data_IF_709916295159
#
_entry.id   IF_709916295159
#
_cell.length_a   1.000
_cell.length_b   1.000
_cell.length_c   1.000
_cell.angle_alpha   90.00
_cell.angle_beta   90.00
_cell.angle_gamma   90.00
#
_symmetry.space_group_name_H-M   'P 1'
#
loop_
_entity.id
_entity.type
_entity.pdbx_description
1 polymer ?
#
# COMPACT_ATOMS: atom_id res chain seq x y z
N UNK A 1 7.51 -19.87 3.95
CA UNK A 1 6.87 -18.58 4.39
C UNK A 1 5.83 -18.81 5.52
N UNK A 2 5.57 -19.59 6.05
CA UNK A 2 5.09 -20.02 7.14
C UNK A 2 4.65 -18.93 8.53
N UNK A 3 6.35 -19.15 8.80
CA UNK A 3 6.27 -17.92 10.04
C UNK A 3 5.78 -16.56 9.79
N UNK A 4 5.91 -15.77 8.15
CA UNK A 4 5.62 -14.59 7.97
C UNK A 4 4.31 -14.42 7.75
N UNK A 5 3.43 -15.30 7.79
CA UNK A 5 1.47 -15.36 7.33
C UNK A 5 0.88 -14.48 8.42
N UNK A 6 0.98 -14.49 9.62
CA UNK A 6 0.19 -14.16 11.01
C UNK A 6 0.75 -12.17 11.22
N UNK A 7 2.54 -12.22 10.95
CA UNK A 7 2.58 -11.03 11.04
C UNK A 7 2.63 -10.21 9.73
N UNK A 8 2.77 -10.88 8.74
CA UNK A 8 2.23 -9.89 7.84
C UNK A 8 0.66 -9.71 7.60
N UNK A 9 -0.15 -10.18 7.56
CA UNK A 9 -1.75 -9.98 7.92
C UNK A 9 -1.71 -8.90 9.12
N UNK A 10 -0.82 -9.06 10.30
CA UNK A 10 -1.04 -8.20 11.20
C UNK A 10 -0.82 -6.57 10.70
N UNK A 11 -0.23 -6.90 9.94
CA UNK A 11 0.97 -5.51 9.72
C UNK A 11 -0.01 -4.95 8.14
N UNK A 12 -0.39 -5.55 7.31
CA UNK A 12 -1.12 -5.29 6.32
C UNK A 12 -3.11 -5.11 6.43
N UNK A 13 -3.61 -5.14 7.57
CA UNK A 13 -4.57 -4.98 7.75
C UNK A 13 -4.86 -4.64 9.16
N UNK A 14 -6.07 -3.98 9.42
CA UNK A 14 -6.66 -3.58 11.14
C UNK A 14 -7.27 -4.77 11.77
N UNK A 15 -7.19 -4.64 12.73
CA UNK A 15 -7.76 -5.63 13.48
C UNK A 15 -9.48 -5.88 13.17
N UNK A 16 -9.99 -4.50 13.04
CA UNK A 16 -11.46 -4.62 12.75
C UNK A 16 -11.86 -5.87 11.15
N UNK A 17 -10.72 -4.96 10.29
CA UNK A 17 -10.88 -6.07 8.87
C UNK A 17 -10.38 -7.44 9.14
N UNK A 18 -9.29 -8.15 9.81
CA UNK A 18 -9.05 -9.37 10.00
C UNK A 18 -10.28 -9.91 10.57
N UNK A 19 -11.25 -9.33 11.82
CA UNK A 19 -11.95 -10.25 12.00
C UNK A 19 -13.51 -10.35 11.29
N UNK A 20 -13.95 -9.07 10.62
CA UNK A 20 -15.08 -9.25 9.96
C UNK A 20 -14.95 -9.89 8.83
N UNK A 21 -13.21 -10.21 8.04
CA UNK A 21 -13.24 -10.69 7.17
C UNK A 21 -12.83 -12.19 6.45
N UNK A 22 -12.87 -13.13 7.43
CA UNK A 22 -12.11 -14.30 7.48
C UNK A 22 -11.65 -15.01 6.42
N UNK A 23 -12.82 -14.56 5.09
CA UNK A 23 -12.79 -15.37 4.30
C UNK A 23 -11.45 -14.47 3.41
N UNK A 24 -11.23 -13.38 3.39
CA UNK A 24 -10.61 -12.77 2.43
C UNK A 24 -8.93 -13.22 3.62
N UNK A 25 -9.11 -13.32 4.82
CA UNK A 25 -7.70 -13.30 5.44
C UNK A 25 -7.02 -14.99 5.05
N UNK A 26 -8.16 -15.86 4.92
CA UNK A 26 -7.86 -17.28 4.30
C UNK A 26 -7.36 -17.12 2.95
N UNK A 27 -7.49 -16.48 2.26
CA UNK A 27 -7.00 -16.00 0.83
C UNK A 27 -5.64 -15.24 0.71
N UNK A 28 -5.19 -14.48 1.51
CA UNK A 28 -4.21 -13.84 1.92
C UNK A 28 -3.07 -14.61 2.00
N UNK A 29 -3.35 -15.70 3.54
CA UNK A 29 -2.77 -16.75 3.82
C UNK A 29 -2.17 -17.80 3.07
N UNK A 30 -3.07 -18.21 2.22
CA UNK A 30 -2.78 -18.58 0.90
C UNK A 30 -1.80 -18.25 -0.02
N UNK A 31 -1.83 -16.97 -0.15
CA UNK A 31 -1.28 -16.14 -1.56
C UNK A 31 0.18 -16.49 -0.83
N UNK A 32 0.48 -15.83 0.49
CA UNK A 32 1.75 -15.68 1.62
C UNK A 32 2.36 -16.98 1.06
N UNK A 33 1.73 -18.10 1.52
CA UNK A 33 1.93 -19.76 2.12
C UNK A 33 2.51 -19.94 0.13
N UNK A 34 2.27 -19.78 -0.82
CA UNK A 34 2.72 -20.02 -2.39
C UNK A 34 3.83 -19.66 -2.64
N UNK A 35 4.14 -18.02 -1.98
CA UNK A 35 5.19 -17.26 -2.38
C UNK A 35 6.49 -18.21 -2.03
N UNK A 36 7.07 -17.83 -3.03
CA UNK A 36 8.82 -18.61 -3.48
C UNK A 36 9.60 -18.11 -2.06
N UNK A 37 9.97 -18.87 -1.19
CA UNK A 37 10.65 -17.93 -0.43
C UNK A 37 12.04 -17.42 -1.17
N UNK A 38 12.75 -17.70 -2.25
CA UNK A 38 14.11 -17.59 -2.79
C UNK A 38 13.53 -16.16 -3.48
N UNK A 39 11.87 -15.98 -3.95
CA UNK A 39 11.70 -15.05 -4.41
C UNK A 39 11.21 -13.79 -3.52
N UNK A 40 10.84 -13.76 -2.38
CA UNK A 40 10.91 -13.14 -1.14
C UNK A 40 11.91 -12.53 -1.18
N UNK A 41 13.16 -13.44 -0.53
CA UNK A 41 14.70 -12.62 -0.14
C UNK A 41 15.13 -12.26 -1.12
N UNK A 42 14.93 -12.60 -2.48
CA UNK A 42 15.09 -11.33 -3.75
C UNK A 42 14.85 -10.27 -3.35
N UNK A 43 13.26 -9.79 -3.62
CA UNK A 43 12.27 -9.23 -3.54
C UNK A 43 13.14 -7.78 -2.38
N UNK A 44 13.10 -8.58 -0.88
CA UNK A 44 13.55 -7.91 -0.21
C UNK A 44 15.13 -7.21 0.29
N UNK A 45 15.66 -8.05 -0.72
CA UNK A 45 17.28 -7.78 -0.61
C UNK A 45 16.91 -6.51 -1.64
N UNK A 46 16.35 -6.41 -2.67
CA UNK A 46 16.11 -4.99 -3.82
C UNK A 46 15.67 -4.34 -2.71
N UNK A 47 14.84 -4.13 -2.59
CA UNK A 47 13.98 -3.44 -1.23
C UNK A 47 15.13 -2.47 0.07
N UNK A 48 16.21 -2.91 0.40
CA UNK A 48 17.11 -2.52 0.97
C UNK A 48 18.07 -1.90 0.73
N UNK A 49 18.35 -1.36 -0.76
CA UNK A 49 18.85 -0.86 -0.98
C UNK A 49 18.29 0.89 -1.66
N UNK A 50 16.74 1.19 -1.50
CA UNK A 50 15.85 1.89 -1.92
C UNK A 50 16.03 2.88 -1.23
N UNK A 51 16.89 4.20 -1.80
CA UNK A 51 16.75 5.24 -1.26
C UNK A 51 16.54 6.07 -2.52
N UNK A 52 15.63 6.74 -3.11
CA UNK A 52 14.71 7.44 -4.59
C UNK A 52 13.93 8.97 -3.90
N UNK A 53 13.79 9.10 -2.55
CA UNK A 53 12.88 10.01 -1.97
C UNK A 53 13.43 11.18 -2.75
N UNK A 54 15.17 11.68 -3.18
CA UNK A 54 15.61 12.69 -3.53
C UNK A 54 15.38 12.70 -5.00
N UNK A 55 14.90 11.80 -5.68
CA UNK A 55 14.73 11.66 -6.69
C UNK A 55 13.21 12.07 -7.91
N UNK A 56 12.59 11.85 -6.37
CA UNK A 56 11.28 12.12 -6.75
C UNK A 56 10.59 13.20 -7.14
N UNK A 57 11.58 14.26 -7.20
CA UNK A 57 11.29 15.34 -8.27
C UNK A 57 11.03 15.49 -9.53
N UNK A 58 11.88 14.85 -9.84
CA UNK A 58 12.57 14.39 -11.40
C UNK A 58 11.32 14.10 -12.44
N UNK A 59 9.90 13.14 -11.41
CA UNK A 59 8.11 13.23 -11.87
C UNK A 59 8.11 14.01 -12.45
N UNK A 60 7.44 14.45 -13.69
CA UNK A 60 6.37 15.39 -13.94
C UNK A 60 5.05 14.86 -14.48
N UNK A 61 4.96 13.70 -14.71
CA UNK A 61 3.67 12.69 -14.89
C UNK A 61 2.84 13.33 -13.51
N UNK A 62 1.24 13.32 -14.24
CA UNK A 62 0.85 13.35 -13.08
C UNK A 62 0.81 12.41 -12.27
N UNK A 63 0.76 12.36 -10.67
CA UNK A 63 0.68 11.31 -9.64
C UNK A 63 -0.30 11.63 -8.57
N UNK A 64 -0.47 10.38 -7.79
CA UNK A 64 -1.13 10.12 -6.88
C UNK A 64 -0.67 9.33 -5.77
N UNK A 65 -0.46 10.06 -4.57
CA UNK A 65 -0.25 8.87 -3.49
C UNK A 65 -1.08 8.89 -2.58
N UNK A 66 -1.26 7.34 -2.38
CA UNK A 66 -2.88 6.57 -1.43
C UNK A 66 -2.62 5.60 -0.53
N UNK A 67 -2.72 6.30 0.70
CA UNK A 67 -2.06 5.27 2.03
C UNK A 67 -3.33 4.92 2.86
N UNK A 68 -3.22 4.11 3.30
CA UNK A 68 -4.26 3.16 4.23
C UNK A 68 -3.53 4.59 5.70
N UNK A 69 -4.85 5.01 6.76
CA UNK A 69 -4.49 5.68 7.39
C UNK A 69 -4.04 4.88 8.79
N UNK A 70 -4.00 3.83 8.56
CA UNK A 70 -3.50 2.83 9.81
C UNK A 70 -2.25 2.14 9.40
N UNK A 71 -1.93 2.41 8.14
CA UNK A 71 -0.49 2.02 7.61
C UNK A 71 0.50 1.75 8.13
N UNK A 72 0.84 0.62 9.08
CA UNK A 72 2.24 0.85 10.28
C UNK A 72 3.61 0.38 9.65
N UNK A 73 3.36 -0.09 8.70
CA UNK A 73 4.67 -0.54 7.60
C UNK A 73 4.99 0.93 6.79
N UNK A 74 4.40 1.15 6.16
CA UNK A 74 4.60 1.86 5.29
C UNK A 74 3.49 3.32 6.02
N UNK A 75 3.88 4.35 6.58
CA UNK A 75 2.62 5.12 7.49
C UNK A 75 2.59 6.50 6.58
N UNK A 76 2.01 6.80 6.77
CA UNK A 76 0.98 8.19 5.92
C UNK A 76 1.84 9.35 6.14
N UNK A 77 2.71 9.49 6.73
CA UNK A 77 3.74 10.43 7.50
C UNK A 77 5.12 10.33 5.78
N UNK A 78 4.99 8.84 5.69
CA UNK A 78 6.53 8.37 4.33
C UNK A 78 5.70 8.96 3.14
N UNK A 79 4.44 8.33 3.09
CA UNK A 79 3.49 8.84 1.64
C UNK A 79 3.62 10.67 1.29
N UNK A 80 3.45 11.26 2.48
CA UNK A 80 3.39 12.47 2.52
C UNK A 80 5.16 13.28 2.07
N UNK A 81 5.88 12.64 2.76
CA UNK A 81 7.42 12.72 2.40
C UNK A 81 7.50 12.65 0.92
N UNK A 82 7.16 12.07 0.37
CA UNK A 82 6.80 11.72 -1.33
C UNK A 82 6.20 12.14 -2.16
N UNK A 83 4.52 13.08 -1.60
CA UNK A 83 3.92 13.66 -1.84
C UNK A 83 4.48 15.36 -2.27
N UNK A 84 5.17 15.66 -1.07
CA UNK A 84 6.10 16.65 -0.90
C UNK A 84 7.35 17.20 -2.11
N UNK A 85 7.81 15.89 -2.72
CA UNK A 85 8.63 15.47 -3.70
C UNK A 85 8.46 15.80 -4.88
N UNK A 86 6.93 15.52 -5.14
CA UNK A 86 6.49 15.44 -6.68
C UNK A 86 5.48 16.55 -6.60
N UNK A 87 5.79 17.66 -7.17
CA UNK A 87 5.34 18.69 -7.63
C UNK A 87 3.76 18.10 -8.73
N UNK A 88 3.03 19.16 -7.95
CA UNK A 88 1.60 18.81 -8.87
C UNK A 88 0.83 17.27 -8.04
N UNK A 89 1.59 16.56 -7.20
CA UNK A 89 0.69 15.55 -6.86
C UNK A 89 -0.54 15.29 -5.99
N UNK A 90 -1.28 14.53 -5.91
CA UNK A 90 -2.29 14.43 -4.98
C UNK A 90 -2.16 13.23 -4.14
N UNK A 91 -2.33 13.45 -2.70
CA UNK A 91 -2.34 12.71 -1.39
C UNK A 91 -3.60 12.43 -0.98
N UNK A 92 -3.96 11.34 -0.95
CA UNK A 92 -5.09 10.67 -0.10
C UNK A 92 -4.89 9.67 0.69
N UNK A 93 -5.51 9.74 2.00
CA UNK A 93 -5.57 8.75 3.27
C UNK A 93 -7.00 7.77 2.90
N UNK A 94 -6.91 6.67 3.19
CA UNK A 94 -7.75 6.14 3.21
C UNK A 94 -8.20 5.45 4.51
N UNK A 95 -9.72 5.33 4.82
CA UNK A 95 -9.52 5.38 6.30
C UNK A 95 -11.18 4.94 6.20
N UNK A 96 -11.25 3.69 6.93
CA UNK A 96 -10.18 2.67 7.49
C UNK A 96 -9.61 1.65 6.38
N UNK A 97 -8.08 2.04 6.71
CA UNK A 97 -7.63 1.00 5.79
C UNK A 97 -6.42 1.09 6.70
N UNK A 98 -5.43 -0.49 6.26
CA UNK A 98 -4.08 -0.54 6.76
C UNK A 98 -3.15 -0.16 5.20
N UNK A 99 -2.24 -0.94 5.36
CA UNK A 99 -0.89 -1.21 4.19
C UNK A 99 -1.75 -1.73 2.52
N UNK A 100 -2.53 -2.50 2.43
CA UNK A 100 -3.31 -2.84 1.97
C UNK A 100 -4.51 -2.55 1.67
N UNK A 101 -4.93 -1.11 1.35
CA UNK A 101 -5.78 -0.50 1.56
C UNK A 101 -6.98 -0.62 0.12
N UNK A 102 -6.71 -1.46 -0.89
CA UNK A 102 -7.44 -1.58 -1.78
C UNK A 102 -8.19 -2.91 -1.75
N UNK A 103 -7.48 -3.79 -0.89
CA UNK A 103 -8.76 -4.90 -0.11
C UNK A 103 -9.35 -4.54 0.85
N UNK A 104 -8.79 -3.64 1.43
CA UNK A 104 -9.61 -3.22 3.34
C UNK A 104 -11.08 -2.65 3.17
N UNK A 105 -10.83 -1.24 1.81
CA UNK A 105 -11.51 -0.55 1.61
C UNK A 105 -11.73 -0.03 -0.01
N UNK A 106 -12.08 -1.25 -0.35
CA UNK A 106 -11.99 -1.19 -1.92
C UNK A 106 -12.65 0.11 -2.59
N UNK A 107 -14.05 0.37 -1.84
CA UNK A 107 -15.27 1.21 -2.47
C UNK A 107 -14.54 2.73 -2.64
N UNK A 108 -14.08 2.90 -1.02
CA UNK A 108 -12.82 4.23 -1.33
C UNK A 108 -11.65 4.47 -2.29
N UNK A 109 -10.90 3.22 -2.11
CA UNK A 109 -10.12 3.28 -2.79
C UNK A 109 -10.13 3.15 -4.33
N UNK A 110 -11.12 2.92 -5.34
CA UNK A 110 -11.63 2.84 -6.19
C UNK A 110 -12.17 3.68 -6.39
N UNK A 111 -12.97 4.95 -5.86
CA UNK A 111 -13.58 6.55 -5.83
C UNK A 111 -12.28 6.91 -6.15
N UNK A 112 -11.45 7.14 -5.36
CA UNK A 112 -10.09 7.85 -5.30
C UNK A 112 -9.16 7.64 -6.32
N UNK A 113 -9.22 6.49 -7.17
CA UNK A 113 -8.33 6.35 -8.37
C UNK A 113 -9.39 6.91 -9.20
N UNK A 114 -10.68 6.38 -9.01
CA UNK A 114 -11.60 7.40 -10.74
C UNK A 114 -11.67 8.60 -10.60
N UNK A 115 -11.59 9.05 -9.29
CA UNK A 115 -11.52 10.77 -9.52
C UNK A 115 -10.51 11.42 -9.83
N UNK A 116 -9.05 10.63 -9.59
CA UNK A 116 -7.47 11.19 -10.27
C UNK A 116 -8.01 10.64 -11.84
N UNK A 117 -8.15 9.91 -12.16
CA UNK A 117 -8.28 9.39 -13.59
C UNK A 117 -9.04 10.20 -14.48
N UNK A 118 -10.08 10.85 -13.64
CA UNK A 118 -11.44 11.40 -14.55
C UNK A 118 -10.79 12.83 -14.88
N UNK A 119 -10.00 13.26 -13.85
CA UNK A 119 -9.09 14.75 -13.29
C UNK A 119 -8.50 14.39 -14.77
N UNK A 120 -7.53 13.62 -15.08
CA UNK A 120 -6.73 14.06 -16.11
C UNK A 120 -6.78 13.84 -17.64
N UNK A 121 -8.90 13.38 -17.85
CA UNK A 121 -8.91 13.64 -18.97
C UNK A 121 -9.75 15.20 -19.37
N UNK A 122 -9.22 16.18 -18.59
CA UNK A 122 -10.00 17.84 -18.38
C UNK A 122 -8.30 18.63 -18.90
#
# INVERSE_FOLDING_TARGET
MEPLVEPTLQRWFTDGCRSAEPEMMDRVRAMIRSTSSFGYIGCAQAILGLDYLSKLKAITLPAIFIVGAQDGGTPPEAAQAMHKEVAGSQYVEIDPAAHVSNMENPVAFNKTLDDFLSGLNK
#
